data_IF_821953109509
#
_entry.id   IF_821953109509
#
_cell.length_a   1.000
_cell.length_b   1.000
_cell.length_c   1.000
_cell.angle_alpha   90.00
_cell.angle_beta   90.00
_cell.angle_gamma   90.00
#
_symmetry.space_group_name_H-M   'P 1'
#
loop_
_entity.id
_entity.type
_entity.pdbx_description
1 polymer ?
#
# COMPACT_ATOMS: atom_id res chain seq x y z
N UNK A 1 -32.33 -19.52 60.16
CA UNK A 1 -32.47 -19.95 58.69
C UNK A 1 -32.37 -19.14 58.05
N UNK A 2 -31.39 -19.21 56.83
CA UNK A 2 -30.94 -18.58 55.61
C UNK A 2 -31.78 -18.20 55.19
N UNK A 3 -31.75 -16.71 54.35
CA UNK A 3 -31.80 -16.66 52.38
C UNK A 3 -31.13 -15.15 52.47
N UNK A 4 -29.42 -15.27 51.91
CA UNK A 4 -29.07 -14.51 50.80
C UNK A 4 -29.49 -14.22 49.75
N UNK A 5 -30.39 -13.34 49.48
CA UNK A 5 -30.88 -12.90 47.95
C UNK A 5 -29.47 -13.03 47.14
N UNK A 6 -28.66 -13.87 46.27
CA UNK A 6 -27.45 -13.14 45.46
C UNK A 6 -28.48 -12.82 43.85
N UNK A 7 -28.63 -11.63 43.70
CA UNK A 7 -28.96 -11.20 42.60
C UNK A 7 -27.23 -11.10 41.84
N UNK A 8 -27.15 -11.78 40.99
CA UNK A 8 -26.28 -12.36 39.82
C UNK A 8 -26.76 -11.11 39.00
N UNK A 9 -25.94 -9.88 38.86
CA UNK A 9 -25.74 -9.79 37.68
C UNK A 9 -24.80 -9.55 36.63
N UNK A 10 -25.63 -10.24 35.45
CA UNK A 10 -25.35 -10.29 34.52
C UNK A 10 -25.26 -9.29 33.90
N UNK A 11 -23.32 -9.05 33.57
CA UNK A 11 -23.60 -7.53 32.79
C UNK A 11 -23.34 -8.59 31.11
N UNK A 12 -24.42 -7.89 30.29
CA UNK A 12 -24.23 -7.65 29.01
C UNK A 12 -22.96 -7.36 28.49
N UNK A 13 -22.64 -8.78 28.22
CA UNK A 13 -21.84 -8.82 27.10
C UNK A 13 -21.91 -8.38 25.79
N UNK A 14 -21.34 -6.77 25.86
CA UNK A 14 -21.19 -5.83 24.60
C UNK A 14 -20.78 -6.44 23.52
N UNK A 15 -21.59 -7.18 22.66
CA UNK A 15 -21.08 -7.75 21.15
C UNK A 15 -19.80 -6.87 20.77
N UNK A 16 -18.97 -7.23 20.65
CA UNK A 16 -17.51 -6.49 20.11
C UNK A 16 -18.14 -7.16 18.39
N UNK A 17 -18.63 -5.53 17.97
CA UNK A 17 -18.74 -5.39 16.27
C UNK A 17 -17.40 -5.96 15.92
N UNK A 18 -17.71 -7.00 15.35
CA UNK A 18 -16.45 -7.38 14.49
C UNK A 18 -15.31 -6.48 13.42
N UNK A 19 -14.43 -7.08 13.26
CA UNK A 19 -13.65 -6.33 12.07
C UNK A 19 -14.95 -5.56 11.11
N UNK A 20 -14.41 -4.04 10.66
CA UNK A 20 -15.62 -3.81 9.45
C UNK A 20 -14.50 -4.27 7.98
N UNK A 21 -14.80 -3.27 6.98
CA UNK A 21 -14.39 -3.86 5.68
C UNK A 21 -12.71 -3.79 5.33
N UNK A 22 -13.00 -2.07 6.58
CA UNK A 22 -11.67 -1.34 5.92
C UNK A 22 -10.89 -1.69 6.75
N UNK A 23 -11.28 -2.67 8.01
CA UNK A 23 -10.41 -2.89 8.98
C UNK A 23 -9.03 -4.28 8.24
N UNK A 24 -10.20 -5.19 7.46
CA UNK A 24 -9.54 -5.92 6.80
C UNK A 24 -8.70 -5.90 5.84
N UNK A 25 -8.91 -4.99 4.85
CA UNK A 25 -8.38 -4.00 3.63
C UNK A 25 -6.79 -3.66 4.27
N UNK A 26 -6.79 -2.82 5.25
CA UNK A 26 -6.00 -2.18 5.92
C UNK A 26 -5.32 -3.05 6.51
N UNK A 27 -5.68 -4.16 7.47
CA UNK A 27 -4.76 -5.39 7.76
C UNK A 27 -3.94 -6.34 6.70
N UNK A 28 -4.57 -6.11 5.43
CA UNK A 28 -3.98 -7.31 4.67
C UNK A 28 -3.10 -6.97 3.28
N UNK A 29 -2.99 -5.17 3.47
CA UNK A 29 -2.06 -4.54 2.99
C UNK A 29 -1.18 -3.98 3.76
N UNK A 30 -1.21 -3.75 4.87
CA UNK A 30 -0.33 -3.27 6.02
C UNK A 30 1.19 -3.82 5.58
N UNK A 31 2.02 -3.15 5.67
CA UNK A 31 3.13 -3.91 5.81
C UNK A 31 4.74 -3.19 5.27
N UNK A 32 5.85 -3.42 5.65
CA UNK A 32 6.85 -2.91 4.48
C UNK A 32 7.60 -3.53 3.28
N UNK A 33 7.21 -3.14 2.34
CA UNK A 33 6.84 -3.41 0.69
C UNK A 33 8.06 -3.45 0.08
N UNK A 34 8.39 -4.31 -0.61
CA UNK A 34 9.86 -3.69 -1.64
C UNK A 34 9.26 -3.58 -3.02
N UNK A 35 9.96 -2.49 -3.48
CA UNK A 35 9.72 -3.00 -5.11
C UNK A 35 11.16 -2.86 -5.49
N UNK A 36 10.89 -3.80 -6.58
CA UNK A 36 12.20 -3.72 -7.65
C UNK A 36 12.95 -2.81 -8.31
N UNK A 37 14.02 -2.35 -8.73
CA UNK A 37 14.50 -1.50 -9.09
C UNK A 37 15.97 -2.00 -10.11
N UNK A 38 16.50 -1.41 -11.35
CA UNK A 38 17.88 -1.70 -11.40
C UNK A 38 18.46 0.02 -11.55
N UNK A 39 19.85 0.23 -11.20
CA UNK A 39 20.14 1.34 -10.77
C UNK A 39 21.75 0.99 -11.77
N UNK A 40 22.09 2.16 -11.97
CA UNK A 40 23.40 2.43 -12.92
C UNK A 40 24.17 3.31 -12.26
N UNK A 41 24.91 2.19 -11.70
CA UNK A 41 26.44 2.89 -11.14
C UNK A 41 28.03 2.59 -11.91
N UNK A 42 28.14 3.83 -12.00
CA UNK A 42 29.87 3.70 -12.86
C UNK A 42 29.90 3.07 -14.24
N UNK A 43 27.95 3.40 -14.78
CA UNK A 43 27.81 2.51 -16.03
C UNK A 43 27.75 0.92 -16.15
N UNK A 44 27.39 0.41 -15.27
CA UNK A 44 26.71 -0.72 -14.79
C UNK A 44 25.69 -0.86 -14.07
N UNK A 45 24.42 -1.54 -14.62
CA UNK A 45 23.55 -1.94 -13.93
C UNK A 45 23.63 -2.67 -13.10
N UNK A 46 23.20 -2.31 -11.30
CA UNK A 46 23.11 -3.17 -10.29
C UNK A 46 21.04 -3.36 -9.98
N UNK A 47 21.09 -4.48 -9.68
CA UNK A 47 19.70 -4.94 -9.45
C UNK A 47 19.64 -4.27 -7.57
N UNK A 48 18.67 -3.31 -7.25
CA UNK A 48 18.26 -2.80 -5.82
C UNK A 48 16.56 -3.04 -5.49
N UNK A 49 16.32 -2.18 -4.78
CA UNK A 49 15.12 -2.33 -4.27
C UNK A 49 14.39 -0.80 -3.33
N UNK A 50 13.39 -0.14 -3.80
CA UNK A 50 12.95 0.47 -3.66
C UNK A 50 11.66 -0.02 -2.05
N UNK A 51 12.08 0.83 -0.74
CA UNK A 51 11.16 0.21 -0.04
C UNK A 51 9.79 1.52 0.19
N UNK A 52 8.67 0.41 0.54
CA UNK A 52 7.23 0.98 0.52
C UNK A 52 6.98 0.95 2.12
N UNK A 53 5.97 1.96 2.56
CA UNK A 53 5.87 1.34 3.75
C UNK A 53 4.25 1.82 4.06
N UNK A 54 3.28 0.80 4.18
CA UNK A 54 2.13 0.90 4.25
C UNK A 54 1.51 0.40 5.63
N UNK A 55 1.41 1.71 6.49
CA UNK A 55 0.66 1.58 7.88
C UNK A 55 -0.50 2.10 8.29
N UNK A 56 -1.32 1.30 8.88
CA UNK A 56 -2.80 1.91 9.36
C UNK A 56 -2.74 2.96 9.69
N UNK A 57 -3.80 3.88 8.92
CA UNK A 57 -4.38 5.67 9.79
C UNK A 57 -5.53 5.44 10.08
N UNK A 58 -5.45 5.08 12.02
CA UNK A 58 -6.63 5.06 12.28
C UNK A 58 -6.65 6.26 13.25
N UNK A 59 -7.83 7.10 12.73
CA UNK A 59 -8.47 7.82 13.47
C UNK A 59 -9.84 7.56 14.26
N UNK A 60 -10.00 8.31 15.66
CA UNK A 60 -10.90 7.85 16.28
C UNK A 60 -12.46 8.23 15.78
N UNK A 61 -13.16 7.25 15.83
CA UNK A 61 -14.77 7.56 15.34
C UNK A 61 -14.78 8.04 13.45
N UNK A 62 -13.71 7.48 12.67
CA UNK A 62 -13.56 7.20 11.38
C UNK A 62 -12.81 6.04 10.95
N UNK A 63 -13.64 5.53 9.93
CA UNK A 63 -13.37 3.73 9.62
C UNK A 63 -11.85 3.96 9.14
N UNK A 64 -11.18 2.85 9.33
CA UNK A 64 -9.83 2.99 9.02
C UNK A 64 -9.15 3.28 7.78
N UNK A 65 -7.99 3.55 7.93
CA UNK A 65 -7.73 4.21 6.39
C UNK A 65 -6.34 3.65 6.47
N UNK A 66 -4.94 3.98 5.38
CA UNK A 66 -3.98 3.65 5.18
C UNK A 66 -3.41 4.86 4.54
N UNK A 67 -1.75 4.83 5.01
CA UNK A 67 -0.90 5.82 5.30
C UNK A 67 0.59 5.56 4.19
N UNK A 68 0.39 5.49 3.13
CA UNK A 68 1.57 5.12 2.36
C UNK A 68 2.54 6.36 2.52
N UNK A 69 3.98 5.54 2.29
CA UNK A 69 5.31 6.50 2.34
C UNK A 69 6.18 5.50 1.49
N UNK A 70 7.03 6.65 0.58
CA UNK A 70 7.79 6.41 -0.39
C UNK A 70 8.80 6.34 1.06
N UNK A 71 9.55 5.42 1.11
CA UNK A 71 10.82 5.92 1.78
C UNK A 71 12.04 6.47 0.43
N UNK A 72 13.09 7.45 0.76
CA UNK A 72 13.94 7.75 -0.11
C UNK A 72 14.96 6.61 -0.62
N UNK A 73 14.73 6.61 -1.68
CA UNK A 73 15.93 5.60 -2.51
C UNK A 73 17.26 6.44 -2.41
N UNK A 74 17.91 6.36 -1.69
CA UNK A 74 19.29 6.53 -1.39
C UNK A 74 20.79 6.02 -1.98
N UNK A 75 19.68 5.76 -3.57
CA UNK A 75 20.94 5.26 -4.87
C UNK A 75 22.82 5.91 -4.53
N UNK A 76 23.41 6.60 -3.83
CA UNK A 76 24.36 7.84 -3.72
C UNK A 76 25.01 8.40 -5.02
N UNK A 77 24.86 7.60 -5.72
CA UNK A 77 25.86 7.74 -6.52
C UNK A 77 25.26 6.76 -7.61
N UNK A 78 24.32 6.60 -7.78
CA UNK A 78 23.50 6.21 -9.03
C UNK A 78 22.82 7.17 -9.84
N UNK A 79 23.21 7.49 -11.55
CA UNK A 79 23.37 8.03 -12.43
C UNK A 79 21.75 8.16 -12.87
N UNK A 80 21.22 6.69 -12.97
CA UNK A 80 19.35 6.90 -12.81
C UNK A 80 19.64 5.36 -12.16
N UNK A 81 17.86 5.60 -12.94
CA UNK A 81 17.23 4.15 -12.16
C UNK A 81 16.21 3.52 -13.27
N UNK A 82 15.59 2.25 -13.52
CA UNK A 82 15.18 1.54 -14.73
C UNK A 82 14.24 0.88 -14.15
N UNK A 83 13.11 0.58 -14.78
CA UNK A 83 12.25 -1.34 -14.56
C UNK A 83 13.20 -2.20 -15.41
N UNK A 84 12.69 -3.40 -15.62
CA UNK A 84 12.83 -4.68 -16.13
C UNK A 84 12.68 -4.22 -17.43
N UNK A 85 11.98 -3.41 -17.64
CA UNK A 85 11.62 -2.59 -19.27
C UNK A 85 12.56 -1.57 -20.03
N UNK A 86 13.31 -1.16 -18.99
CA UNK A 86 14.01 0.23 -19.10
C UNK A 86 13.46 1.35 -19.49
N UNK A 87 11.97 1.38 -18.14
CA UNK A 87 11.54 2.53 -18.39
C UNK A 87 11.85 3.39 -16.94
N UNK A 88 11.92 4.93 -17.08
CA UNK A 88 12.81 5.69 -15.94
C UNK A 88 11.76 5.19 -14.18
N UNK A 89 12.64 4.90 -13.66
CA UNK A 89 12.20 4.65 -12.48
C UNK A 89 13.07 6.24 -11.61
N UNK A 90 12.23 7.04 -10.84
CA UNK A 90 12.50 8.24 -10.36
C UNK A 90 12.30 7.88 -8.91
N UNK A 91 13.42 9.04 -7.85
CA UNK A 91 13.09 8.89 -6.47
C UNK A 91 11.77 9.77 -6.27
N UNK A 92 11.04 8.73 -5.41
CA UNK A 92 9.59 8.97 -4.93
C UNK A 92 10.00 9.17 -3.48
N UNK A 93 9.41 10.50 -3.35
CA UNK A 93 9.80 10.64 -1.83
C UNK A 93 8.39 11.64 -1.13
N UNK A 94 7.77 11.13 0.38
CA UNK A 94 6.41 11.33 0.34
C UNK A 94 5.37 10.47 0.62
N UNK A 95 3.82 10.81 0.66
CA UNK A 95 3.31 9.77 1.04
C UNK A 95 1.39 10.36 0.88
N UNK A 96 0.99 9.76 0.86
CA UNK A 96 -0.50 9.24 0.58
C UNK A 96 -1.14 8.68 1.78
N UNK A 97 -2.51 9.54 2.10
CA UNK A 97 -3.34 8.62 2.79
C UNK A 97 -4.66 8.16 2.34
N UNK A 98 -5.12 7.31 2.22
CA UNK A 98 -6.21 6.48 1.50
C UNK A 98 -7.49 6.27 2.80
N UNK A 99 -8.71 5.95 1.75
CA UNK A 99 -9.65 5.07 2.73
C UNK A 99 -10.05 4.31 1.94
N UNK A 100 -11.17 2.92 2.14
CA UNK A 100 -11.89 2.60 1.47
C UNK A 100 -13.29 3.25 1.29
N UNK A 101 -13.93 3.81 0.13
CA UNK A 101 -15.05 4.45 -0.30
C UNK A 101 -16.06 3.51 0.52
N UNK A 102 -17.28 4.57 0.64
CA UNK A 102 -18.52 4.30 1.75
C UNK A 102 -18.28 4.10 3.01
N UNK A 103 -19.34 3.45 3.03
CA UNK A 103 -20.09 3.01 4.86
C UNK A 103 -19.40 1.89 5.22
N UNK A 104 -18.88 2.34 6.65
CA UNK A 104 -18.82 0.45 7.19
C UNK A 104 -20.13 -0.35 7.42
N UNK A 105 -19.78 -1.56 6.93
CA UNK A 105 -20.74 -2.88 6.80
C UNK A 105 -20.05 -3.56 7.79
N UNK A 106 -19.77 -4.24 8.81
CA UNK A 106 -19.06 -4.79 9.80
C UNK A 106 -19.70 -6.33 9.56
N UNK A 107 -21.38 -6.27 9.13
CA UNK A 107 -22.13 -7.40 9.23
C UNK A 107 -21.17 -8.75 7.62
N UNK A 108 -21.05 -8.03 6.68
CA UNK A 108 -20.77 -8.50 5.87
C UNK A 108 -19.36 -8.56 5.38
N UNK A 109 -18.80 -7.54 5.98
CA UNK A 109 -17.12 -7.33 5.49
C UNK A 109 -16.06 -8.48 5.39
N UNK A 110 -16.55 -9.88 6.32
CA UNK A 110 -15.50 -10.53 5.53
C UNK A 110 -16.27 -11.65 4.14
N UNK A 111 -17.13 -11.81 4.08
CA UNK A 111 -17.54 -12.34 2.30
C UNK A 111 -17.15 -11.16 1.83
N UNK A 112 -17.79 -9.65 1.93
CA UNK A 112 -17.30 -8.83 0.72
C UNK A 112 -16.27 -8.71 0.48
N UNK A 113 -14.94 -8.65 1.16
CA UNK A 113 -13.39 -8.96 1.53
C UNK A 113 -13.37 -10.26 0.86
N UNK A 114 -13.49 -11.15 0.95
CA UNK A 114 -13.08 -12.22 -0.09
C UNK A 114 -13.78 -12.31 -1.29
N UNK A 115 -14.75 -12.12 -1.51
CA UNK A 115 -15.80 -11.85 -2.82
C UNK A 115 -14.82 -10.82 -3.67
N UNK A 116 -14.59 -9.99 -3.49
CA UNK A 116 -13.81 -8.55 -3.70
C UNK A 116 -12.34 -9.41 -4.29
N UNK A 117 -11.29 -9.57 -3.33
CA UNK A 117 -10.35 -10.54 -3.59
C UNK A 117 -10.45 -11.42 -4.73
N UNK A 118 -11.39 -12.16 -4.53
CA UNK A 118 -12.01 -13.70 -6.05
C UNK A 118 -12.25 -12.64 -7.37
N UNK A 119 -12.94 -11.82 -7.29
CA UNK A 119 -13.76 -11.24 -8.57
C UNK A 119 -12.77 -10.21 -8.73
N UNK A 120 -12.37 -8.83 -7.99
CA UNK A 120 -11.83 -7.85 -8.72
C UNK A 120 -10.73 -7.54 -8.14
N UNK A 121 -10.13 -8.74 -7.67
CA UNK A 121 -8.49 -9.11 -8.05
C UNK A 121 -7.76 -7.87 -6.80
N UNK A 122 -8.31 -7.36 -6.21
CA UNK A 122 -7.67 -5.74 -4.97
C UNK A 122 -8.87 -5.06 -4.77
N UNK A 123 -8.30 -3.79 -4.15
CA UNK A 123 -8.92 -2.75 -3.62
C UNK A 123 -8.65 -1.57 -4.00
N UNK A 124 -9.90 -0.55 -4.50
CA UNK A 124 -9.54 0.73 -4.79
C UNK A 124 -9.73 1.43 -3.60
N UNK A 125 -8.84 2.74 -3.66
CA UNK A 125 -9.56 3.76 -2.22
C UNK A 125 -9.38 4.79 -2.47
N UNK A 126 -10.29 5.80 -2.57
CA UNK A 126 -10.11 7.75 -1.98
C UNK A 126 -9.05 8.00 -1.45
N UNK A 127 -8.15 8.58 -2.21
CA UNK A 127 -6.83 9.44 -1.75
C UNK A 127 -7.62 10.47 -1.15
N UNK A 128 -7.31 10.51 -0.10
CA UNK A 128 -7.97 11.75 1.09
C UNK A 128 -7.13 12.81 0.86
N UNK A 129 -5.59 12.68 1.13
CA UNK A 129 -4.55 13.72 1.15
C UNK A 129 -3.45 13.11 1.01
N UNK A 130 -2.35 14.14 0.00
CA UNK A 130 -1.30 12.93 0.06
C UNK A 130 -0.53 13.56 -1.20
N UNK A 131 1.04 14.45 -1.13
CA UNK A 131 1.88 14.50 -2.32
C UNK A 131 3.11 13.71 -2.71
N UNK A 132 3.47 13.87 -3.61
CA UNK A 132 4.71 12.87 -3.91
C UNK A 132 5.77 13.55 -4.69
N UNK A 133 6.69 14.29 -4.14
CA UNK A 133 8.01 14.94 -4.69
C UNK A 133 8.60 13.46 -5.99
N UNK A 134 8.71 13.67 -7.59
CA UNK A 134 9.22 12.75 -8.14
C UNK A 134 10.98 13.45 -8.48
N UNK A 135 11.96 12.47 -8.47
CA UNK A 135 12.85 13.10 -8.80
C UNK A 135 13.98 12.60 -9.78
N UNK A 136 14.45 12.92 -10.78
CA UNK A 136 15.48 12.25 -10.89
C UNK A 136 16.37 11.73 -10.86
N UNK A 137 16.75 10.41 -11.14
CA UNK A 137 17.85 9.96 -10.35
C UNK A 137 19.33 10.24 -10.94
N UNK A 138 19.84 10.81 -9.88
CA UNK A 138 21.82 11.29 -10.86
C UNK A 138 21.45 12.71 -10.70
N UNK A 139 20.70 13.24 -11.17
CA UNK A 139 20.34 14.86 -10.24
C UNK A 139 21.29 15.52 -9.50
N UNK A 140 22.03 16.76 -9.72
CA UNK A 140 22.53 17.02 -8.27
C UNK A 140 21.48 18.72 -7.84
N UNK A 141 20.22 18.54 -7.97
CA UNK A 141 19.21 18.84 -7.21
C UNK A 141 18.51 20.31 -7.27
N UNK A 142 18.13 20.20 -7.90
CA UNK A 142 16.90 21.41 -7.56
C UNK A 142 15.10 21.32 -8.65
N UNK A 143 15.40 20.35 -9.64
CA UNK A 143 13.97 20.17 -9.97
C UNK A 143 13.65 19.10 -9.72
N UNK A 144 12.58 18.88 -9.30
CA UNK A 144 11.55 18.06 -8.99
C UNK A 144 10.26 18.15 -9.74
N UNK A 145 9.59 17.51 -9.78
CA UNK A 145 7.67 17.35 -10.06
C UNK A 145 7.35 17.03 -8.90
N UNK A 146 6.08 18.08 -8.36
CA UNK A 146 5.25 17.80 -7.05
C UNK A 146 3.78 17.30 -7.49
N UNK A 147 3.89 15.96 -7.71
CA UNK A 147 2.35 15.25 -7.87
C UNK A 147 1.26 15.41 -6.88
N UNK A 148 0.12 15.89 -6.66
CA UNK A 148 -0.71 15.97 -5.85
C UNK A 148 -1.67 14.57 -6.19
N UNK A 149 -1.98 13.80 -4.78
CA UNK A 149 -2.57 13.00 -5.15
C UNK A 149 -3.85 13.17 -4.55
N UNK A 150 -3.88 14.24 -3.73
CA UNK A 150 -5.60 14.77 -3.22
C UNK A 150 -6.74 14.67 -4.06
N UNK A 151 -7.24 13.64 -3.71
CA UNK A 151 -8.81 12.69 -4.07
C UNK A 151 -9.19 12.09 -5.48
N UNK A 152 -7.33 11.53 -5.94
CA UNK A 152 -6.92 10.78 -6.65
C UNK A 152 -7.50 9.15 -5.96
N UNK A 153 -7.02 8.15 -6.40
CA UNK A 153 -7.29 7.14 -6.86
C UNK A 153 -5.68 6.26 -5.81
N UNK A 154 -6.02 5.13 -5.41
CA UNK A 154 -4.92 4.68 -4.74
C UNK A 154 -5.65 2.85 -5.29
N UNK A 155 -5.00 1.82 -5.90
CA UNK A 155 -5.39 0.88 -5.74
C UNK A 155 -4.39 -0.19 -5.39
N UNK A 156 -4.39 -1.39 -4.71
CA UNK A 156 -3.80 -2.35 -4.37
C UNK A 156 -4.49 -3.29 -4.91
N UNK A 157 -3.63 -4.23 -6.04
CA UNK A 157 -4.15 -5.28 -6.64
C UNK A 157 -3.35 -6.76 -6.66
N UNK A 158 -3.43 -8.03 -6.37
CA UNK A 158 -2.34 -8.91 -7.26
C UNK A 158 -2.18 -8.96 -8.17
N UNK A 159 -0.78 -9.67 -8.08
CA UNK A 159 -0.24 -9.81 -9.40
C UNK A 159 -0.75 -10.94 -10.01
N UNK A 160 -1.00 -10.69 -11.55
CA UNK A 160 -1.77 -11.70 -12.25
C UNK A 160 -0.72 -12.69 -13.06
N UNK A 161 -0.60 -13.55 -12.90
CA UNK A 161 0.25 -14.72 -13.37
C UNK A 161 0.75 -14.07 -14.98
N UNK A 162 1.87 -14.80 -15.64
CA UNK A 162 2.06 -14.16 -16.79
C UNK A 162 1.97 -12.60 -17.62
N UNK A 163 2.15 -11.45 -16.55
CA UNK A 163 2.34 -10.81 -16.86
C UNK A 163 3.75 -10.47 -16.54
N UNK A 164 3.66 -8.72 -17.44
CA UNK A 164 5.21 -7.80 -16.48
C UNK A 164 5.57 -8.22 -15.61
N UNK A 165 5.07 -7.54 -14.39
CA UNK A 165 4.98 -7.36 -13.37
C UNK A 165 5.25 -8.59 -12.84
N UNK A 166 4.17 -9.56 -13.17
CA UNK A 166 4.84 -11.22 -12.40
C UNK A 166 6.41 -11.39 -12.66
N UNK A 167 6.70 -11.16 -13.75
CA UNK A 167 7.80 -11.37 -14.32
C UNK A 167 9.19 -10.86 -13.80
N UNK A 168 9.00 -9.46 -13.34
CA UNK A 168 9.97 -8.47 -12.42
C UNK A 168 9.80 -9.36 -10.93
N UNK A 169 8.49 -9.41 -10.71
CA UNK A 169 8.61 -10.31 -9.21
C UNK A 169 8.93 -11.72 -9.04
N UNK A 170 8.97 -12.83 -10.30
CA UNK A 170 9.64 -13.80 -10.36
C UNK A 170 10.70 -13.83 -9.31
N UNK A 171 11.86 -13.51 -9.40
CA UNK A 171 13.42 -13.55 -8.69
C UNK A 171 13.08 -13.45 -7.17
N UNK A 172 11.91 -12.87 -6.84
CA UNK A 172 11.59 -12.18 -5.57
C UNK A 172 11.08 -13.98 -4.87
N UNK A 173 11.54 -14.11 -3.66
CA UNK A 173 10.58 -15.24 -2.74
C UNK A 173 10.24 -14.69 -2.16
N UNK A 174 8.98 -14.66 -1.99
CA UNK A 174 7.81 -14.00 -1.09
C UNK A 174 6.38 -14.59 -1.41
N UNK A 175 5.27 -15.06 -0.88
CA UNK A 175 4.15 -15.43 -0.60
C UNK A 175 2.95 -13.91 -1.56
N UNK A 176 3.84 -12.92 -0.75
CA UNK A 176 2.70 -11.73 -0.88
C UNK A 176 3.83 -10.79 -1.59
N UNK A 177 2.48 -10.98 -3.08
CA UNK A 177 3.25 -9.51 -3.96
C UNK A 177 1.80 -9.06 -4.51
N UNK A 178 1.72 -7.63 -4.84
CA UNK A 178 1.23 -6.86 -4.94
C UNK A 178 1.15 -6.15 -6.19
N UNK A 179 0.08 -5.30 -6.89
CA UNK A 179 1.01 -3.74 -8.44
C UNK A 179 -0.03 -3.05 -6.87
N UNK A 180 0.74 -1.85 -6.96
CA UNK A 180 0.32 -0.82 -5.71
C UNK A 180 0.32 0.46 -7.40
N UNK A 181 -1.14 1.00 -7.34
CA UNK A 181 -0.91 1.90 -8.37
C UNK A 181 -1.59 2.82 -7.49
N UNK A 182 -0.89 4.56 -7.88
CA UNK A 182 -1.63 5.63 -7.53
C UNK A 182 -2.33 6.32 -8.61
N UNK A 183 -3.36 6.95 -8.59
CA UNK A 183 -3.81 7.72 -10.06
C UNK A 183 -3.82 9.09 -9.47
N UNK A 184 -3.90 10.21 -9.69
CA UNK A 184 -4.11 11.53 -9.67
C UNK A 184 -5.56 12.06 -10.05
N UNK A 185 -5.77 13.23 -9.90
CA UNK A 185 -7.43 13.39 -10.57
C UNK A 185 -6.83 13.72 -11.87
N UNK A 186 -6.13 14.28 -12.55
CA UNK A 186 -5.35 14.97 -14.20
C UNK A 186 -5.15 13.87 -14.69
N UNK A 187 -4.44 12.46 -14.21
CA UNK A 187 -4.51 11.10 -14.56
C UNK A 187 -2.77 10.56 -14.89
N UNK A 188 -2.00 11.52 -14.25
CA UNK A 188 -0.36 11.06 -13.63
C UNK A 188 -0.81 9.82 -12.69
N UNK A 189 -0.23 8.44 -13.13
CA UNK A 189 0.15 7.67 -12.56
C UNK A 189 1.56 7.08 -11.97
N UNK A 190 1.43 6.65 -10.74
CA UNK A 190 2.38 5.87 -10.76
C UNK A 190 2.09 4.56 -10.01
N UNK A 191 3.00 3.10 -10.83
CA UNK A 191 2.64 2.25 -10.54
C UNK A 191 3.83 0.93 -10.36
N UNK A 192 3.77 0.36 -8.98
CA UNK A 192 4.71 -0.37 -8.88
C UNK A 192 4.74 -1.84 -8.34
N UNK A 193 5.25 -2.83 -8.70
CA UNK A 193 4.71 -4.03 -8.84
C UNK A 193 5.94 -4.05 -7.18
N UNK A 194 5.67 -4.36 -6.22
CA UNK A 194 5.82 -4.98 -4.55
C UNK A 194 6.15 -5.93 -4.06
N UNK A 195 6.95 -6.48 -3.41
CA UNK A 195 6.48 -8.16 -2.61
C UNK A 195 7.08 -7.84 -1.39
N UNK A 196 6.71 -8.35 -0.29
CA UNK A 196 6.81 -8.42 1.06
C UNK A 196 8.03 -9.28 1.24
N UNK A 197 9.47 -8.41 1.85
CA UNK A 197 10.34 -9.00 2.21
C UNK A 197 10.33 -10.16 3.08
N UNK A 198 10.88 -11.21 3.12
CA UNK A 198 10.69 -12.66 4.30
C UNK A 198 10.92 -11.95 5.35
N UNK A 199 10.27 -12.64 6.22
CA UNK A 199 10.77 -12.32 7.84
C UNK A 199 12.14 -13.25 8.18
N UNK A 200 13.15 -12.50 8.38
CA UNK A 200 14.00 -13.12 8.92
C UNK A 200 14.42 -13.60 9.79
#
# INVERSE_FOLDING_TARGET
MFLLFFLVWTRPAAAQQGPDLSDLVVSWASGSWRSPINCEFEGTLRRGVRRIVIEPNLIPGRPAGLKLRFVDLHPGEATRCIDLRGKAQPNLLGGVKARLPGRPHPETARRDFRQTLKRKKGFELDIIEGTIKVEAVGSDAAEYERLDFSGGTLRISVVYPATDEARELASFNSDRKFILTLKTKSGETIQLPVFAPEAR
#
